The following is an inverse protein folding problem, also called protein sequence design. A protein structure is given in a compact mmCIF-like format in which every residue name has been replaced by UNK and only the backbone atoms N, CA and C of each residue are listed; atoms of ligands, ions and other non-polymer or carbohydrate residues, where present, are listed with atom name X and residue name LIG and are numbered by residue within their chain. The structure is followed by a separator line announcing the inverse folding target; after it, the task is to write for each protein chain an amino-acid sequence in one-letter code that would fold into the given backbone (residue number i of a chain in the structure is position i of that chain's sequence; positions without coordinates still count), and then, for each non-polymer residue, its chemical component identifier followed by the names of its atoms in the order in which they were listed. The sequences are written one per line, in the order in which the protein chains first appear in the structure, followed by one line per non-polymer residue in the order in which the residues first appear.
data_IF_650589386827
#
_entry.id   IF_650589386827
#
_cell.length_a   1.000
_cell.length_b   1.000
_cell.length_c   1.000
_cell.angle_alpha   90.00
_cell.angle_beta   90.00
_cell.angle_gamma   90.00
#
_symmetry.space_group_name_H-M   'P 1'
#
loop_
_entity.id
_entity.type
_entity.pdbx_description
1 polymer ?
#
# COMPACT_ATOMS: atom_id res chain seq x y z
N UNK A 1 4.20 -1.23 -19.67
CA UNK A 1 4.48 0.41 -20.10
C UNK A 1 4.93 1.23 -18.69
N UNK A 2 6.06 1.10 -18.04
CA UNK A 2 6.03 1.63 -16.94
C UNK A 2 7.55 3.06 -16.97
N UNK A 3 8.14 3.21 -17.84
CA UNK A 3 9.03 4.15 -17.82
C UNK A 3 8.56 5.27 -19.05
N UNK A 4 7.71 5.28 -19.60
CA UNK A 4 7.48 6.51 -21.06
C UNK A 4 6.28 7.04 -20.55
N UNK A 5 5.50 7.06 -19.27
CA UNK A 5 4.23 7.55 -19.14
C UNK A 5 4.40 9.12 -18.77
N UNK A 6 4.79 10.58 -19.62
CA UNK A 6 4.71 11.82 -19.39
C UNK A 6 3.30 12.30 -18.68
N UNK A 7 2.51 11.64 -18.09
CA UNK A 7 1.32 11.96 -17.90
C UNK A 7 0.32 10.64 -16.81
N UNK A 8 0.08 11.27 -15.58
CA UNK A 8 -0.32 10.15 -14.46
C UNK A 8 -1.37 9.82 -15.35
N UNK A 9 -1.40 8.33 -15.11
CA UNK A 9 -2.59 7.59 -15.69
C UNK A 9 -4.04 7.41 -14.44
N UNK A 10 -5.34 7.51 -14.40
CA UNK A 10 -6.00 7.34 -13.54
C UNK A 10 -6.17 6.00 -12.95
N UNK A 11 -6.87 6.09 -11.50
CA UNK A 11 -6.81 4.83 -10.37
C UNK A 11 -7.39 3.91 -11.09
N UNK A 12 -8.96 4.25 -11.65
CA UNK A 12 -9.47 3.25 -12.31
C UNK A 12 -8.56 2.28 -13.37
N UNK A 13 -7.82 2.85 -14.30
CA UNK A 13 -7.28 2.18 -15.26
C UNK A 13 -6.64 1.14 -14.56
N UNK A 14 -5.94 1.18 -13.42
CA UNK A 14 -4.92 0.85 -12.43
C UNK A 14 -5.14 -0.50 -12.22
N UNK A 15 -6.77 -0.23 -11.02
CA UNK A 15 -7.40 -1.23 -10.89
C UNK A 15 -7.86 -2.22 -11.79
N UNK A 16 -7.83 -1.96 -12.82
CA UNK A 16 -8.86 -2.78 -13.61
C UNK A 16 -7.50 -3.32 -14.92
N UNK A 17 -6.47 -3.23 -14.73
CA UNK A 17 -5.21 -3.53 -15.21
C UNK A 17 -5.11 -4.91 -15.63
N UNK A 18 -4.36 -5.30 -16.42
CA UNK A 18 -3.63 -7.02 -16.30
C UNK A 18 -2.17 -6.51 -16.87
N UNK A 19 -1.68 -5.71 -16.72
CA UNK A 19 -0.56 -5.36 -16.58
C UNK A 19 0.35 -5.59 -15.33
N UNK A 20 1.52 -6.43 -15.03
CA UNK A 20 1.97 -6.91 -14.23
C UNK A 20 2.80 -5.91 -12.90
N UNK A 21 3.06 -4.86 -13.81
CA UNK A 21 3.66 -3.70 -13.22
C UNK A 21 2.34 -2.64 -12.07
N UNK A 22 1.04 -2.64 -13.29
CA UNK A 22 -0.14 -1.79 -12.34
C UNK A 22 -0.11 -2.57 -11.70
N UNK A 23 -0.22 -3.65 -11.33
CA UNK A 23 -0.68 -4.98 -10.29
C UNK A 23 0.39 -4.76 -9.30
N UNK A 24 1.51 -4.81 -9.52
CA UNK A 24 2.62 -4.44 -8.44
C UNK A 24 2.54 -3.46 -7.84
N UNK A 25 2.20 -2.09 -8.80
CA UNK A 25 2.09 -0.82 -8.28
C UNK A 25 0.91 -0.88 -7.03
N UNK A 26 -0.56 -1.54 -7.04
CA UNK A 26 -1.35 -1.54 -6.17
C UNK A 26 -0.87 -2.77 -5.11
N UNK A 27 -0.44 -3.42 -5.14
CA UNK A 27 0.49 -4.22 -4.22
C UNK A 27 1.39 -3.64 -2.97
N UNK A 28 2.08 -2.54 -3.80
CA UNK A 28 2.94 -1.80 -2.99
C UNK A 28 2.26 -0.90 -2.11
N UNK A 29 1.15 0.16 -2.46
CA UNK A 29 0.25 0.92 -1.95
C UNK A 29 -0.51 -0.15 -1.04
N UNK A 30 -0.83 -1.04 -1.44
CA UNK A 30 -1.62 -2.14 0.04
C UNK A 30 -0.67 -2.11 1.13
N UNK A 31 0.47 -3.00 0.62
CA UNK A 31 1.41 -3.05 1.87
C UNK A 31 2.34 -2.07 2.74
N UNK A 32 2.42 -0.81 2.27
CA UNK A 32 2.61 0.38 2.79
C UNK A 32 1.49 0.73 3.40
N UNK A 33 0.13 0.51 3.22
CA UNK A 33 -1.15 1.20 3.69
C UNK A 33 -0.98 -0.09 5.20
N UNK A 34 -1.17 -1.30 5.25
CA UNK A 34 -0.74 -2.52 6.03
C UNK A 34 0.21 -2.40 6.73
N UNK A 35 1.27 -1.91 6.65
CA UNK A 35 2.60 -1.67 7.22
C UNK A 35 2.49 -0.39 8.20
N UNK A 36 1.85 0.96 8.28
CA UNK A 36 1.03 1.42 9.35
C UNK A 36 0.26 1.20 10.40
N UNK A 37 -1.13 0.55 9.73
CA UNK A 37 -2.34 0.19 10.43
C UNK A 37 -1.43 -1.21 11.25
N UNK A 38 -0.73 -2.28 10.90
CA UNK A 38 0.24 -3.73 12.04
C UNK A 38 1.29 -2.75 12.64
N UNK A 39 2.02 -1.69 12.35
CA UNK A 39 2.65 -0.99 13.08
C UNK A 39 2.07 0.19 14.46
N UNK A 40 0.90 0.73 14.10
CA UNK A 40 0.11 1.43 14.61
C UNK A 40 -0.55 0.33 16.00
N UNK A 41 -1.18 -0.77 15.40
CA UNK A 41 -1.78 -1.63 16.43
C UNK A 41 -0.71 -2.33 17.29
N UNK A 42 0.64 -2.63 16.62
CA UNK A 42 1.87 -3.08 17.68
C UNK A 42 2.53 -1.98 18.77
N UNK A 43 2.06 -0.96 18.74
CA UNK A 43 2.69 0.08 19.52
C UNK A 43 1.39 0.19 20.28
N UNK A 44 0.34 0.32 19.89
CA UNK A 44 -1.03 0.34 20.80
C UNK A 44 -1.42 -1.14 21.95
N UNK A 45 -0.94 -2.08 21.22
CA UNK A 45 -1.45 -3.24 22.15
C UNK A 45 0.19 -2.72 23.17
N UNK A 46 1.42 -2.18 23.01
CA UNK A 46 2.89 -2.54 23.78
C UNK A 46 2.20 -1.01 24.66
N UNK A 47 1.80 -0.17 24.51
CA UNK A 47 0.86 0.66 25.59
C UNK A 47 -0.23 -0.11 26.63
N UNK A 48 -0.72 -0.52 25.77
CA UNK A 48 -1.79 -1.87 26.93
C UNK A 48 -0.94 -2.35 27.98
N UNK A 49 -0.06 -3.22 27.52
CA UNK A 49 0.61 -4.06 27.95
C UNK A 49 2.04 -3.29 29.12
N UNK A 50 1.99 -2.24 29.01
CA UNK A 50 2.51 -1.24 29.87
C UNK A 50 2.41 -1.35 31.21
N UNK A 51 0.87 -1.42 31.42
CA UNK A 51 0.62 -1.56 32.94
C UNK A 51 0.57 -2.80 33.49
N UNK A 52 1.01 -3.57 34.27
CA UNK A 52 0.98 -4.84 34.89
C UNK A 52 -0.74 -4.81 35.36
#
# INVERSE_FOLDING_TARGET
MVLALAKARPVWQIMFSTHHTDVGLLYLVFSLLAMFIGGAMAIALRVELFAP
#
